data_IF_539902976441
#
_entry.id   IF_539902976441
#
_cell.length_a   1.000
_cell.length_b   1.000
_cell.length_c   1.000
_cell.angle_alpha   90.00
_cell.angle_beta   90.00
_cell.angle_gamma   90.00
#
_symmetry.space_group_name_H-M   'P 1'
#
loop_
_entity.id
_entity.type
_entity.pdbx_description
1 polymer ?
#
# COMPACT_ATOMS: atom_id res chain seq x y z
N UNK A 1 -70.93 -20.38 -2.01
CA UNK A 1 -70.25 -21.18 -1.11
C UNK A 1 -68.75 -20.59 -0.71
N UNK A 2 -68.04 -20.05 -1.31
CA UNK A 2 -66.59 -20.10 -1.55
C UNK A 2 -65.89 -18.74 -0.49
N UNK A 3 -66.85 -17.51 -0.45
CA UNK A 3 -66.41 -16.44 0.89
C UNK A 3 -67.10 -16.53 2.12
N UNK A 4 -67.41 -17.60 2.62
CA UNK A 4 -67.53 -17.39 3.59
C UNK A 4 -66.49 -18.54 4.54
N UNK A 5 -65.72 -19.26 3.72
CA UNK A 5 -64.88 -20.29 4.25
C UNK A 5 -63.04 -19.40 4.84
N UNK A 6 -63.16 -18.01 3.99
CA UNK A 6 -62.15 -17.32 3.79
C UNK A 6 -61.86 -16.78 5.48
N UNK A 7 -62.76 -16.21 5.65
CA UNK A 7 -62.84 -14.89 7.00
C UNK A 7 -62.64 -15.66 8.19
N UNK A 8 -63.36 -17.40 8.18
CA UNK A 8 -63.22 -18.14 9.32
C UNK A 8 -61.39 -18.35 9.78
N UNK A 9 -60.82 -18.76 8.39
CA UNK A 9 -59.16 -19.03 8.40
C UNK A 9 -58.47 -17.77 8.75
N UNK A 10 -58.53 -16.64 8.27
CA UNK A 10 -58.06 -15.54 8.50
C UNK A 10 -58.04 -14.83 10.10
N UNK A 11 -59.45 -15.45 10.57
CA UNK A 11 -58.98 -15.17 12.16
C UNK A 11 -58.41 -16.02 12.95
N UNK A 12 -58.21 -17.00 12.67
CA UNK A 12 -57.66 -18.57 13.36
C UNK A 12 -56.42 -18.16 13.56
N UNK A 13 -56.01 -17.40 12.67
CA UNK A 13 -54.57 -16.82 11.94
C UNK A 13 -53.96 -16.45 12.49
N UNK A 14 -55.03 -15.01 12.88
CA UNK A 14 -54.55 -13.45 13.18
C UNK A 14 -54.54 -14.35 15.06
N UNK A 15 -55.03 -14.95 15.48
CA UNK A 15 -55.42 -15.11 16.91
C UNK A 15 -54.05 -16.02 17.54
N UNK A 16 -53.80 -16.82 16.44
CA UNK A 16 -52.63 -18.05 16.69
C UNK A 16 -50.76 -16.92 16.56
N UNK A 17 -51.13 -15.97 15.92
CA UNK A 17 -49.96 -14.91 15.80
C UNK A 17 -49.92 -14.19 16.98
N UNK A 18 -51.05 -13.80 17.72
CA UNK A 18 -51.31 -12.91 18.95
C UNK A 18 -50.92 -13.41 19.93
N UNK A 19 -51.41 -14.84 19.97
CA UNK A 19 -50.84 -15.60 21.24
C UNK A 19 -49.40 -15.84 21.55
N UNK A 20 -48.60 -16.37 20.29
CA UNK A 20 -47.50 -16.62 19.79
C UNK A 20 -46.86 -14.82 20.65
N UNK A 21 -47.28 -13.90 19.95
CA UNK A 21 -46.09 -12.55 20.14
C UNK A 21 -46.58 -12.59 21.75
N UNK A 22 -47.30 -12.52 22.52
CA UNK A 22 -48.22 -12.25 24.26
C UNK A 22 -46.91 -13.57 24.76
N UNK A 23 -46.70 -14.73 23.94
CA UNK A 23 -45.31 -15.65 25.11
C UNK A 23 -43.90 -14.97 24.94
N UNK A 24 -44.15 -14.00 23.73
CA UNK A 24 -42.59 -13.42 23.51
C UNK A 24 -42.19 -12.45 24.29
N UNK A 25 -43.02 -11.56 24.43
CA UNK A 25 -43.18 -10.57 25.59
C UNK A 25 -43.40 -11.25 26.71
N UNK A 26 -43.74 -12.25 27.67
CA UNK A 26 -43.89 -12.43 28.65
C UNK A 26 -43.16 -13.12 29.51
N UNK A 27 -41.89 -14.61 28.37
CA UNK A 27 -41.05 -15.28 28.45
C UNK A 27 -40.01 -14.12 29.06
N UNK A 28 -39.48 -13.20 29.29
CA UNK A 28 -38.61 -12.70 29.82
C UNK A 28 -38.82 -12.04 31.12
N UNK A 29 -40.08 -12.05 31.40
CA UNK A 29 -40.77 -12.05 32.94
C UNK A 29 -40.83 -13.06 33.69
N UNK A 30 -41.36 -14.21 33.31
CA UNK A 30 -41.53 -15.14 34.06
C UNK A 30 -39.67 -16.18 34.17
N UNK A 31 -39.30 -15.72 33.41
CA UNK A 31 -37.59 -16.37 33.47
C UNK A 31 -36.18 -15.42 33.88
N UNK A 32 -36.52 -14.30 34.39
CA UNK A 32 -35.55 -13.17 34.45
C UNK A 32 -33.79 -14.14 33.94
N UNK A 33 -33.82 -15.11 35.25
CA UNK A 33 -32.32 -15.81 35.42
C UNK A 33 -31.78 -16.43 33.97
N UNK A 34 -33.09 -16.59 32.82
CA UNK A 34 -32.28 -17.17 31.69
C UNK A 34 -32.13 -16.28 30.56
N UNK A 35 -32.51 -14.60 30.81
CA UNK A 35 -31.61 -13.65 30.20
C UNK A 35 -31.46 -12.89 31.01
N UNK A 36 -30.68 -13.04 32.26
CA UNK A 36 -29.56 -12.07 32.73
C UNK A 36 -28.59 -11.67 31.60
N UNK A 37 -28.29 -11.00 31.04
CA UNK A 37 -26.82 -11.02 30.03
C UNK A 37 -26.00 -10.82 31.25
N UNK A 38 -24.73 -11.53 30.97
CA UNK A 38 -23.53 -11.00 32.12
C UNK A 38 -23.56 -9.11 32.43
N UNK A 39 -24.38 -8.98 33.27
CA UNK A 39 -24.44 -7.73 34.06
C UNK A 39 -24.02 -7.63 35.12
N UNK A 40 -22.77 -8.74 36.01
CA UNK A 40 -21.50 -8.72 35.97
C UNK A 40 -20.10 -8.48 35.60
N UNK A 41 -20.46 -8.11 34.32
CA UNK A 41 -19.30 -7.51 33.75
C UNK A 41 -18.95 -6.07 34.77
N UNK A 42 -18.19 -6.04 35.68
CA UNK A 42 -18.09 -5.00 36.30
C UNK A 42 -18.08 -3.61 35.68
N UNK A 43 -18.08 -2.16 35.42
CA UNK A 43 -17.57 -1.24 34.80
C UNK A 43 -16.25 -0.74 34.28
N UNK A 44 -15.64 -1.71 34.47
CA UNK A 44 -14.14 -2.27 34.29
C UNK A 44 -13.48 -2.47 33.13
N UNK A 45 -14.68 -2.81 32.02
CA UNK A 45 -13.70 -3.28 30.72
C UNK A 45 -14.18 -2.19 29.59
N UNK A 46 -14.66 -1.04 29.66
CA UNK A 46 -14.55 0.41 28.37
C UNK A 46 -13.37 1.09 29.29
N UNK A 47 -12.77 0.39 30.10
CA UNK A 47 -11.37 1.55 30.72
C UNK A 47 -10.42 1.68 29.76
N UNK A 48 -10.12 0.77 29.05
CA UNK A 48 -8.97 0.13 28.55
C UNK A 48 -8.86 0.32 27.33
N UNK A 49 -9.47 1.17 26.35
CA UNK A 49 -9.16 2.61 25.81
C UNK A 49 -8.44 3.60 25.99
N UNK A 50 -6.81 2.91 26.97
CA UNK A 50 -6.21 4.37 27.13
C UNK A 50 -5.97 5.16 25.97
N UNK A 51 -6.00 6.33 26.33
CA UNK A 51 -5.63 7.35 25.52
C UNK A 51 -4.19 7.11 25.17
N UNK A 52 -3.81 6.87 23.71
CA UNK A 52 -1.99 6.60 23.55
C UNK A 52 -0.84 7.93 24.35
N UNK A 53 -0.42 7.25 25.07
CA UNK A 53 0.17 8.09 25.87
C UNK A 53 1.61 8.69 24.96
N UNK A 54 1.66 10.21 25.12
CA UNK A 54 2.77 10.68 23.91
C UNK A 54 4.28 9.38 24.56
N UNK A 55 4.86 9.05 23.90
CA UNK A 55 6.07 8.31 24.33
C UNK A 55 7.28 8.83 24.61
N UNK A 56 7.33 10.21 23.93
CA UNK A 56 8.46 10.79 23.82
C UNK A 56 8.00 12.37 24.75
N UNK A 57 7.12 12.71 25.10
CA UNK A 57 6.87 14.15 26.03
C UNK A 57 8.00 14.87 26.19
N UNK A 58 9.03 14.42 26.45
CA UNK A 58 10.05 15.29 26.77
C UNK A 58 10.84 15.88 25.54
N UNK A 59 11.14 14.72 24.62
CA UNK A 59 11.72 15.23 23.69
C UNK A 59 10.52 16.27 22.32
N UNK A 60 9.27 16.04 22.44
CA UNK A 60 8.46 16.77 21.70
C UNK A 60 8.43 18.10 22.81
N UNK A 61 8.74 18.22 23.48
CA UNK A 61 8.24 19.61 23.73
C UNK A 61 10.07 20.36 23.78
N UNK A 62 11.04 19.75 23.66
CA UNK A 62 12.69 20.28 23.53
C UNK A 62 12.52 20.89 22.09
N UNK A 63 11.97 19.78 21.29
CA UNK A 63 11.69 19.78 19.83
C UNK A 63 10.86 21.24 19.36
N UNK A 64 9.56 21.22 20.13
CA UNK A 64 9.00 22.92 19.89
C UNK A 64 10.00 23.99 20.87
N UNK A 65 10.45 23.60 21.49
CA UNK A 65 11.33 24.90 21.99
C UNK A 65 12.50 25.19 21.61
N UNK A 66 13.18 24.90 20.54
CA UNK A 66 14.15 24.32 19.56
C UNK A 66 14.14 26.08 19.31
N UNK A 67 15.01 26.83 19.23
CA UNK A 67 15.45 28.11 18.86
C UNK A 67 16.55 28.08 17.47
N UNK A 68 16.26 29.07 17.15
CA UNK A 68 16.54 28.88 15.40
C UNK A 68 18.32 28.87 15.90
N UNK A 69 18.75 28.06 15.02
CA UNK A 69 20.71 28.73 14.49
C UNK A 69 20.58 28.78 13.41
N UNK A 70 20.78 29.68 13.27
CA UNK A 70 20.63 30.55 11.54
C UNK A 70 22.38 30.01 10.77
N UNK A 71 22.93 29.23 10.94
CA UNK A 71 23.86 28.81 10.85
C UNK A 71 23.94 27.48 9.90
N UNK A 72 22.85 26.55 10.33
CA UNK A 72 22.62 24.95 9.82
C UNK A 72 22.14 24.99 9.23
N UNK A 73 20.67 25.82 8.72
CA UNK A 73 20.03 25.43 7.71
C UNK A 73 20.13 25.73 6.10
N UNK A 74 22.01 25.65 5.52
CA UNK A 74 22.44 26.14 4.30
C UNK A 74 22.75 24.42 3.71
N UNK A 75 23.73 23.89 4.78
CA UNK A 75 23.81 23.08 4.43
C UNK A 75 22.67 21.57 5.03
N UNK A 76 21.42 21.47 4.90
CA UNK A 76 20.39 20.56 5.46
C UNK A 76 19.74 20.50 3.71
N UNK A 77 19.80 21.77 2.90
CA UNK A 77 19.45 21.56 1.35
C UNK A 77 20.40 21.49 0.42
N UNK A 78 21.70 21.25 0.75
CA UNK A 78 22.93 20.98 0.13
C UNK A 78 22.80 19.77 -0.51
N UNK A 79 22.59 19.71 -2.01
CA UNK A 79 22.99 17.76 -2.33
C UNK A 79 23.84 17.14 -1.48
N UNK A 80 23.30 16.01 -1.74
CA UNK A 80 24.68 14.52 -1.06
C UNK A 80 25.43 15.04 -2.09
N UNK A 81 26.97 14.34 -1.47
CA UNK A 81 27.78 14.40 -2.26
C UNK A 81 27.70 13.21 -3.41
N UNK A 82 28.30 13.34 -4.95
CA UNK A 82 28.09 11.92 -5.71
C UNK A 82 28.92 11.55 -5.20
N UNK A 83 27.90 9.80 -5.06
CA UNK A 83 28.76 8.69 -4.54
C UNK A 83 29.30 8.26 -6.13
N UNK A 84 29.52 8.72 -7.04
CA UNK A 84 30.06 8.57 -8.29
C UNK A 84 29.34 7.27 -9.08
N UNK A 85 28.16 6.85 -8.41
CA UNK A 85 27.02 5.54 -9.23
C UNK A 85 26.51 6.58 -10.35
N UNK A 86 26.67 5.88 -11.61
CA UNK A 86 26.60 6.30 -13.18
C UNK A 86 25.15 5.22 -13.46
N UNK A 87 23.88 6.12 -14.01
CA UNK A 87 23.64 4.89 -14.70
C UNK A 87 24.22 3.99 -15.75
N UNK A 88 23.74 3.03 -16.03
CA UNK A 88 24.27 1.64 -17.02
C UNK A 88 23.38 2.90 -18.06
N UNK A 89 24.73 3.20 -19.19
CA UNK A 89 24.26 3.43 -20.52
C UNK A 89 24.58 2.64 -21.33
N UNK A 90 24.86 0.84 -20.90
CA UNK A 90 25.77 0.59 -21.79
C UNK A 90 24.47 0.21 -23.01
N UNK A 91 24.77 0.52 -23.95
CA UNK A 91 24.83 -0.26 -25.57
C UNK A 91 24.81 -1.41 -25.75
N UNK A 92 25.03 -2.36 -24.90
CA UNK A 92 25.23 -4.13 -25.38
C UNK A 92 24.21 -3.83 -26.96
N UNK A 93 25.18 -4.04 -28.25
CA UNK A 93 24.79 -4.34 -29.15
C UNK A 93 23.93 -6.12 -28.99
N UNK A 94 22.73 -5.82 -28.72
CA UNK A 94 22.36 -7.05 -28.54
C UNK A 94 22.04 -8.08 -29.43
N UNK A 95 22.46 -9.44 -29.38
CA UNK A 95 22.22 -10.10 -30.18
C UNK A 95 20.76 -10.20 -30.84
N UNK A 96 20.53 -10.30 -31.96
CA UNK A 96 18.80 -9.92 -32.83
C UNK A 96 18.43 -11.34 -32.53
N UNK A 97 16.87 -11.01 -31.79
CA UNK A 97 15.96 -12.27 -31.15
C UNK A 97 16.33 -13.38 -32.21
N UNK A 98 15.76 -14.25 -31.46
CA UNK A 98 15.57 -15.60 -32.13
C UNK A 98 14.80 -15.33 -32.92
N UNK A 99 14.91 -16.14 -34.15
CA UNK A 99 13.34 -16.13 -35.04
C UNK A 99 12.33 -17.13 -34.51
N UNK A 100 12.29 -17.69 -33.71
CA UNK A 100 11.21 -18.93 -33.06
C UNK A 100 11.25 -18.80 -31.65
N UNK A 101 10.57 -18.55 -31.07
CA UNK A 101 9.76 -18.96 -29.18
C UNK A 101 9.98 -19.84 -29.27
N UNK A 102 10.09 -19.99 -27.88
CA UNK A 102 10.09 -21.96 -27.11
C UNK A 102 8.38 -22.10 -26.73
N UNK A 103 7.98 -20.92 -26.89
CA UNK A 103 6.56 -20.46 -26.65
C UNK A 103 5.98 -19.71 -25.30
N UNK A 104 4.87 -19.55 -24.92
CA UNK A 104 4.58 -18.66 -24.00
C UNK A 104 4.52 -18.52 -22.54
N UNK A 105 5.17 -17.58 -22.12
CA UNK A 105 5.22 -17.31 -20.79
C UNK A 105 4.29 -16.65 -19.80
N UNK A 106 3.57 -16.97 -19.13
CA UNK A 106 2.59 -16.82 -18.56
C UNK A 106 3.30 -16.36 -16.80
N UNK A 107 2.52 -15.35 -16.09
CA UNK A 107 3.35 -15.01 -14.65
C UNK A 107 2.25 -14.59 -14.41
N UNK A 108 1.93 -15.33 -12.71
CA UNK A 108 0.51 -14.25 -11.70
C UNK A 108 1.51 -13.95 -10.34
N UNK A 109 1.70 -12.37 -10.67
CA UNK A 109 2.03 -12.23 -9.84
C UNK A 109 1.32 -11.30 -8.31
N UNK A 110 2.39 -11.94 -7.03
CA UNK A 110 1.83 -11.96 -5.93
C UNK A 110 3.28 -11.11 -4.93
N UNK A 111 1.95 -11.03 -3.95
CA UNK A 111 2.57 -9.30 -3.12
C UNK A 111 1.68 -8.58 -3.29
N UNK A 112 2.56 -6.99 -2.58
CA UNK A 112 2.32 -5.66 -3.01
C UNK A 112 2.59 -5.09 -3.86
N UNK A 113 2.49 -4.37 -4.23
CA UNK A 113 2.88 -3.40 -6.02
C UNK A 113 4.45 -3.65 -6.05
N UNK A 114 5.41 -2.85 -5.18
CA UNK A 114 6.48 -3.39 -4.96
C UNK A 114 7.43 -4.18 -5.21
N UNK A 115 6.58 -5.49 -4.55
CA UNK A 115 7.06 -6.82 -4.73
C UNK A 115 6.72 -7.06 -5.88
N UNK A 116 5.41 -7.20 -6.80
CA UNK A 116 5.26 -7.32 -7.89
C UNK A 116 6.04 -6.39 -9.57
N UNK A 117 6.25 -5.60 -8.80
CA UNK A 117 7.25 -4.67 -9.56
C UNK A 117 8.69 -5.31 -9.80
N UNK A 118 9.07 -5.73 -8.44
CA UNK A 118 10.36 -6.70 -8.70
C UNK A 118 9.90 -8.37 -9.61
N UNK A 119 8.82 -8.80 -9.24
CA UNK A 119 8.61 -9.65 -10.12
C UNK A 119 8.12 -9.57 -11.78
N UNK A 120 7.65 -7.90 -12.03
CA UNK A 120 8.08 -8.08 -13.45
C UNK A 120 9.24 -8.07 -13.96
N UNK A 121 10.14 -7.77 -13.08
CA UNK A 121 11.83 -7.40 -13.66
C UNK A 121 12.36 -9.30 -13.52
N UNK A 122 11.82 -9.82 -12.94
CA UNK A 122 12.30 -11.42 -12.93
C UNK A 122 11.27 -11.95 -14.39
N UNK A 123 10.15 -11.47 -14.54
CA UNK A 123 9.72 -12.33 -15.74
C UNK A 123 10.51 -12.46 -16.93
N UNK A 124 10.81 -10.97 -17.27
CA UNK A 124 10.95 -10.36 -18.34
C UNK A 124 12.52 -11.64 -18.35
N UNK A 125 13.58 -11.19 -17.31
CA UNK A 125 14.68 -11.61 -17.10
C UNK A 125 14.51 -13.86 -17.36
N UNK A 126 13.90 -14.34 -17.12
CA UNK A 126 13.11 -15.45 -16.93
C UNK A 126 12.38 -15.48 -18.68
N UNK A 127 11.71 -14.39 -18.99
CA UNK A 127 11.31 -15.22 -20.55
C UNK A 127 12.84 -15.10 -21.62
N UNK A 128 13.76 -14.24 -20.89
CA UNK A 128 14.72 -14.10 -21.85
C UNK A 128 15.81 -15.59 -21.97
N UNK A 129 15.90 -15.90 -20.92
CA UNK A 129 16.52 -17.32 -20.32
C UNK A 129 15.74 -18.41 -20.57
N UNK A 130 14.49 -18.30 -21.20
CA UNK A 130 13.76 -19.74 -21.88
C UNK A 130 13.59 -18.92 -23.28
N UNK A 131 14.00 -18.18 -23.64
CA UNK A 131 13.72 -17.72 -25.06
C UNK A 131 11.84 -17.49 -25.38
N UNK A 132 11.58 -17.59 -24.27
CA UNK A 132 10.03 -17.28 -24.13
C UNK A 132 9.20 -15.90 -25.06
N UNK A 133 8.38 -16.24 -25.35
CA UNK A 133 6.97 -14.92 -25.63
C UNK A 133 6.41 -14.59 -24.36
N UNK A 134 6.73 -13.57 -23.38
CA UNK A 134 6.11 -13.25 -22.25
C UNK A 134 4.64 -12.31 -22.78
N UNK A 135 3.62 -12.77 -22.26
CA UNK A 135 2.37 -12.35 -21.79
C UNK A 135 2.38 -10.98 -20.77
N UNK A 136 2.02 -10.21 -21.31
CA UNK A 136 1.66 -9.18 -20.05
C UNK A 136 1.11 -9.74 -18.54
N UNK A 137 1.98 -9.54 -17.70
CA UNK A 137 2.21 -10.20 -15.96
C UNK A 137 0.93 -9.99 -16.05
N UNK A 138 0.10 -10.78 -15.18
CA UNK A 138 -0.81 -10.45 -14.31
C UNK A 138 -0.93 -10.18 -13.13
N UNK A 139 -2.07 -9.30 -12.54
CA UNK A 139 -1.16 -8.79 -10.96
C UNK A 139 -2.30 -9.33 -10.20
N UNK A 140 -1.69 -10.09 -9.01
CA UNK A 140 -3.29 -10.65 -8.27
C UNK A 140 -3.31 -9.69 -7.17
N UNK A 141 -4.53 -10.04 -6.83
CA UNK A 141 -5.12 -8.74 -5.64
C UNK A 141 -4.49 -9.41 -4.70
N UNK A 142 -3.77 -8.39 -3.84
CA UNK A 142 -3.06 -8.42 -2.32
C UNK A 142 -4.67 -8.43 -1.43
N UNK A 143 -4.72 -9.08 -0.49
CA UNK A 143 -5.47 -9.31 0.89
C UNK A 143 -5.54 -8.05 1.86
N UNK A 144 -4.18 -7.57 1.63
CA UNK A 144 -4.27 -6.40 2.62
C UNK A 144 -4.60 -4.93 1.50
N UNK A 145 -4.30 -4.91 0.48
CA UNK A 145 -4.69 -3.25 -0.47
C UNK A 145 -5.90 -3.79 -0.67
N UNK A 146 -6.29 -5.14 -1.66
CA UNK A 146 -7.54 -5.05 -2.20
C UNK A 146 -7.39 -4.27 -3.43
N UNK A 147 -6.18 -4.17 -3.86
CA UNK A 147 -6.42 -3.15 -5.58
C UNK A 147 -6.59 -4.34 -6.42
N UNK A 148 -7.38 -3.76 -7.21
CA UNK A 148 -7.66 -4.77 -8.41
C UNK A 148 -7.12 -4.15 -9.74
N UNK A 149 -6.61 -2.72 -9.89
CA UNK A 149 -6.01 -2.68 -10.89
C UNK A 149 -4.90 -3.52 -11.12
N UNK A 150 -5.16 -3.43 -12.82
CA UNK A 150 -4.55 -4.54 -13.76
C UNK A 150 -3.26 -3.77 -13.99
N UNK A 151 -2.14 -4.68 -14.79
CA UNK A 151 -0.90 -4.32 -15.39
C UNK A 151 -1.06 -2.86 -15.89
N UNK A 152 -1.83 -2.88 -17.20
CA UNK A 152 -2.41 -1.93 -18.22
C UNK A 152 -3.01 -0.29 -16.96
N UNK A 153 -3.77 -0.60 -16.04
CA UNK A 153 -4.21 0.32 -15.50
C UNK A 153 -3.37 1.25 -14.94
N UNK A 154 -1.74 0.85 -14.34
CA UNK A 154 -0.96 0.95 -13.89
C UNK A 154 0.15 1.53 -14.81
N UNK A 155 0.55 0.65 -15.37
CA UNK A 155 1.87 0.87 -16.53
C UNK A 155 1.31 1.17 -18.01
N UNK A 156 2.16 1.79 -18.86
CA UNK A 156 2.00 1.93 -19.87
C UNK A 156 2.74 1.09 -21.18
N UNK A 157 1.50 0.21 -21.42
CA UNK A 157 1.78 -1.28 -22.14
C UNK A 157 3.03 -1.00 -23.27
N UNK A 158 2.30 -0.17 -24.08
CA UNK A 158 2.87 0.41 -25.61
C UNK A 158 4.08 0.90 -24.67
N UNK A 159 4.10 1.68 -24.39
CA UNK A 159 5.85 1.85 -23.67
C UNK A 159 6.52 0.90 -23.34
N UNK A 160 5.99 0.20 -22.77
CA UNK A 160 7.05 -1.18 -21.75
C UNK A 160 7.71 -2.25 -23.05
N UNK A 161 6.19 -2.51 -23.78
CA UNK A 161 6.58 -3.32 -25.16
C UNK A 161 7.54 -2.97 -26.05
N UNK A 162 7.27 -1.52 -26.24
CA UNK A 162 8.69 -0.40 -27.42
C UNK A 162 9.98 -0.12 -26.78
N UNK A 163 10.35 -0.89 -25.89
CA UNK A 163 11.63 -0.42 -24.82
C UNK A 163 11.79 -1.97 -24.33
N UNK A 164 11.50 -2.76 -25.01
CA UNK A 164 11.97 -4.28 -24.59
C UNK A 164 12.29 -4.98 -26.14
N UNK A 165 11.81 -4.53 -26.95
CA UNK A 165 11.25 -5.07 -28.47
C UNK A 165 12.42 -5.87 -28.98
N UNK A 166 13.46 -5.63 -29.11
CA UNK A 166 14.93 -6.26 -28.81
C UNK A 166 15.36 -7.11 -27.87
N UNK A 167 14.85 -7.05 -26.86
CA UNK A 167 15.35 -8.05 -25.80
C UNK A 167 14.29 -9.45 -25.69
N UNK A 168 13.17 -9.10 -25.79
CA UNK A 168 12.15 -10.34 -25.53
C UNK A 168 10.87 -10.03 -26.73
N UNK A 169 10.47 -10.79 -27.21
CA UNK A 169 9.19 -10.89 -27.76
C UNK A 169 8.29 -10.61 -25.98
N UNK A 170 6.94 -9.74 -26.81
CA UNK A 170 6.43 -9.45 -25.40
C UNK A 170 4.84 -9.15 -26.33
N UNK A 171 3.40 -9.67 -25.85
CA UNK A 171 2.04 -10.01 -26.12
C UNK A 171 1.09 -9.13 -24.72
N UNK A 172 0.48 -8.58 -25.28
CA UNK A 172 -0.73 -8.36 -24.63
C UNK A 172 -1.97 -9.29 -23.84
N UNK A 173 -2.17 -10.40 -25.36
CA UNK A 173 -2.97 -11.57 -24.72
C UNK A 173 -2.55 -13.06 -25.80
N UNK A 174 -3.16 -13.56 -25.47
CA UNK A 174 -2.95 -14.92 -25.79
C UNK A 174 -3.21 -15.57 -27.07
N UNK A 175 -2.65 -15.93 -28.05
CA UNK A 175 -3.59 -16.61 -28.93
C UNK A 175 -4.60 -17.58 -28.47
N UNK A 176 -5.57 -17.33 -29.40
CA UNK A 176 -7.10 -18.21 -29.66
C UNK A 176 -6.60 -19.69 -28.53
N UNK A 177 -5.58 -20.19 -29.55
CA UNK A 177 -5.43 -21.73 -29.12
C UNK A 177 -5.18 -21.53 -27.68
N UNK A 178 -4.79 -20.79 -27.20
CA UNK A 178 -4.59 -20.52 -25.23
C UNK A 178 -5.01 -19.98 -24.47
N UNK A 179 -6.30 -19.26 -25.16
CA UNK A 179 -7.17 -18.25 -24.37
C UNK A 179 -8.31 -19.23 -23.00
N UNK A 180 -7.97 -20.63 -22.46
CA UNK A 180 -8.46 -21.12 -21.76
C UNK A 180 -7.32 -21.24 -20.53
N UNK A 181 -5.79 -20.29 -20.99
CA UNK A 181 -4.80 -20.31 -20.03
C UNK A 181 -5.53 -19.13 -18.90
N UNK A 182 -6.11 -18.77 -18.45
CA UNK A 182 -7.02 -18.12 -17.38
C UNK A 182 -6.55 -18.25 -15.76
N UNK A 183 -6.82 -17.32 -14.99
CA UNK A 183 -6.30 -16.85 -13.82
C UNK A 183 -7.14 -18.43 -12.87
N UNK A 184 -8.53 -18.10 -13.67
CA UNK A 184 -9.62 -18.93 -12.90
C UNK A 184 -9.33 -20.75 -13.07
N UNK A 185 -8.90 -21.33 -14.93
CA UNK A 185 -8.18 -22.39 -14.94
C UNK A 185 -7.43 -22.50 -13.89
N UNK A 186 -6.75 -21.92 -13.90
CA UNK A 186 -5.77 -22.45 -12.63
C UNK A 186 -5.71 -22.40 -11.00
N UNK A 187 -6.55 -21.79 -10.63
CA UNK A 187 -7.51 -22.07 -9.80
C UNK A 187 -8.42 -23.56 -8.87
N UNK A 188 -8.53 -24.10 -10.39
CA UNK A 188 -9.85 -24.95 -10.23
C UNK A 188 -9.01 -26.48 -9.65
N UNK A 189 -7.70 -26.55 -10.38
CA UNK A 189 -6.90 -27.73 -10.31
C UNK A 189 -5.42 -27.96 -10.36
N UNK A 190 -5.10 -28.90 -10.06
CA UNK A 190 -3.07 -28.82 -10.40
C UNK A 190 -3.12 -29.15 -12.39
N UNK A 191 -2.52 -28.38 -12.51
CA UNK A 191 -2.27 -28.55 -14.30
C UNK A 191 -0.83 -28.67 -14.48
N UNK A 192 -0.65 -29.84 -15.79
CA UNK A 192 0.68 -29.77 -16.06
C UNK A 192 0.97 -28.51 -16.48
N UNK A 193 0.61 -27.58 -17.16
CA UNK A 193 1.11 -26.33 -17.49
C UNK A 193 1.54 -25.39 -16.40
N UNK A 194 0.86 -25.78 -15.48
CA UNK A 194 1.34 -24.86 -13.88
C UNK A 194 2.19 -24.75 -13.23
N UNK A 195 3.40 -24.00 -13.00
CA UNK A 195 4.35 -24.17 -12.01
C UNK A 195 4.17 -23.48 -10.57
N UNK A 196 3.75 -24.79 -9.63
CA UNK A 196 3.55 -23.86 -8.16
C UNK A 196 4.84 -23.83 -7.49
N UNK A 197 5.54 -24.27 -7.70
CA UNK A 197 6.96 -24.59 -7.22
C UNK A 197 7.85 -23.99 -7.26
N UNK A 198 8.07 -22.84 -8.14
CA UNK A 198 9.40 -21.84 -8.34
C UNK A 198 10.22 -21.59 -7.08
N UNK A 199 11.32 -22.12 -6.78
CA UNK A 199 11.32 -21.99 -5.29
C UNK A 199 11.80 -20.47 -5.40
N UNK A 200 12.27 -19.94 -4.41
CA UNK A 200 12.27 -18.53 -3.85
C UNK A 200 14.23 -18.18 -4.14
N UNK A 201 14.36 -17.64 -4.94
CA UNK A 201 15.65 -17.14 -5.66
C UNK A 201 16.11 -18.67 -6.32
N UNK A 202 15.43 -18.73 -7.39
CA UNK A 202 15.63 -20.03 -8.35
C UNK A 202 16.91 -19.76 -9.25
N UNK A 203 17.96 -20.32 -9.33
CA UNK A 203 18.71 -19.80 -10.61
C UNK A 203 18.34 -20.03 -11.87
N UNK A 204 18.89 -19.66 -12.99
CA UNK A 204 19.01 -19.85 -14.16
C UNK A 204 18.42 -21.37 -14.48
N UNK A 205 20.09 -22.18 -14.25
CA UNK A 205 19.31 -23.26 -14.90
C UNK A 205 18.21 -23.81 -14.34
N UNK A 206 17.25 -24.09 -12.99
CA UNK A 206 16.36 -24.49 -12.78
C UNK A 206 14.97 -23.98 -13.27
N UNK A 207 14.75 -22.87 -14.32
CA UNK A 207 14.10 -22.36 -14.80
C UNK A 207 14.12 -23.45 -16.53
N UNK A 208 15.59 -23.60 -16.73
CA UNK A 208 15.64 -24.13 -18.33
C UNK A 208 15.45 -25.94 -18.03
N UNK A 209 15.77 -26.49 -16.70
CA UNK A 209 15.40 -27.20 -16.18
C UNK A 209 13.86 -28.10 -16.09
N UNK A 210 13.09 -26.98 -15.71
CA UNK A 210 11.84 -27.28 -14.79
C UNK A 210 10.66 -26.30 -15.87
N UNK A 211 11.10 -25.66 -16.56
CA UNK A 211 10.18 -24.84 -16.91
C UNK A 211 10.27 -24.83 -18.62
N UNK A 212 11.30 -25.09 -19.33
CA UNK A 212 11.35 -25.27 -20.74
C UNK A 212 10.70 -26.27 -21.26
N UNK A 213 11.04 -27.74 -20.13
CA UNK A 213 10.13 -28.66 -21.01
C UNK A 213 8.86 -28.36 -20.69
N UNK A 214 8.19 -27.69 -19.95
CA UNK A 214 6.92 -27.34 -20.14
C UNK A 214 6.51 -26.61 -20.93
N UNK A 215 7.55 -25.52 -22.12
CA UNK A 215 7.07 -24.75 -22.34
C UNK A 215 7.31 -25.76 -24.03
N UNK A 216 8.41 -26.10 -23.67
CA UNK A 216 8.46 -27.01 -25.48
C UNK A 216 7.01 -28.11 -25.60
N UNK A 217 6.64 -29.09 -24.49
CA UNK A 217 5.70 -29.77 -24.28
C UNK A 217 4.55 -29.02 -24.81
N UNK A 218 3.97 -28.10 -24.35
CA UNK A 218 2.54 -27.42 -23.97
C UNK A 218 2.46 -25.98 -25.15
N UNK A 219 3.71 -25.81 -25.57
CA UNK A 219 2.97 -24.33 -26.43
C UNK A 219 3.16 -23.47 -25.08
N UNK A 220 2.95 -23.82 -23.96
CA UNK A 220 2.47 -22.48 -22.80
C UNK A 220 2.65 -22.88 -21.44
N UNK A 221 3.82 -22.43 -20.39
CA UNK A 221 3.95 -22.13 -19.24
C UNK A 221 3.22 -21.23 -18.48
N UNK A 222 2.95 -21.80 -17.02
CA UNK A 222 2.05 -20.60 -16.39
C UNK A 222 2.65 -20.45 -14.68
N UNK A 223 3.54 -19.40 -14.30
CA UNK A 223 4.12 -19.46 -13.10
C UNK A 223 2.96 -18.82 -12.10
N UNK A 224 2.67 -19.49 -10.99
CA UNK A 224 1.73 -19.31 -10.30
C UNK A 224 1.81 -19.96 -9.11
N UNK A 225 1.82 -18.83 -7.66
CA UNK A 225 2.27 -17.62 -7.73
C UNK A 225 3.71 -16.96 -8.31
N UNK A 226 3.67 -16.08 -8.77
CA UNK A 226 5.57 -15.29 -9.06
C UNK A 226 5.34 -14.29 -8.27
N UNK A 227 6.68 -14.38 -7.43
CA UNK A 227 7.03 -13.18 -6.88
C UNK A 227 8.60 -12.76 -7.60
N UNK A 228 9.36 -12.21 -6.64
CA UNK A 228 10.93 -12.22 -6.43
C UNK A 228 11.44 -13.75 -6.45
N UNK A 229 11.32 -14.56 -7.64
CA UNK A 229 11.73 -15.77 -8.04
C UNK A 229 13.01 -16.23 -8.69
N UNK A 230 13.48 -15.36 -9.23
CA UNK A 230 14.85 -15.28 -10.18
C UNK A 230 15.89 -14.98 -8.80
N UNK A 231 17.31 -15.84 -9.25
CA UNK A 231 18.23 -15.07 -8.00
C UNK A 231 18.84 -14.23 -8.45
N UNK A 232 19.74 -13.18 -7.49
CA UNK A 232 20.70 -12.54 -8.07
C UNK A 232 21.84 -12.87 -8.05
N UNK A 233 22.48 -13.83 -7.86
CA UNK A 233 23.78 -14.59 -7.91
C UNK A 233 23.94 -15.24 -9.27
N UNK A 234 25.30 -15.44 -9.86
CA UNK A 234 25.95 -15.84 -10.79
C UNK A 234 24.65 -16.00 -12.21
N UNK A 235 24.02 -14.63 -12.29
CA UNK A 235 23.22 -14.42 -13.33
C UNK A 235 24.18 -13.74 -14.53
N UNK A 236 24.29 -13.75 -15.68
CA UNK A 236 24.90 -12.82 -16.39
C UNK A 236 24.80 -11.86 -16.83
N UNK A 237 25.95 -11.24 -16.73
CA UNK A 237 25.63 -9.51 -16.77
C UNK A 237 24.65 -8.99 -17.98
N UNK A 238 24.34 -9.57 -18.55
CA UNK A 238 22.88 -8.94 -19.96
C UNK A 238 21.51 -9.30 -18.63
N UNK A 239 21.54 -9.99 -17.92
CA UNK A 239 19.92 -10.61 -17.33
C UNK A 239 20.25 -9.38 -16.12
N UNK A 240 20.93 -8.71 -15.30
CA UNK A 240 21.09 -7.76 -14.73
C UNK A 240 20.64 -6.64 -15.30
N UNK A 241 21.67 -6.19 -16.98
CA UNK A 241 21.04 -5.11 -16.69
C UNK A 241 19.87 -5.40 -17.90
N UNK A 242 18.96 -6.37 -18.07
CA UNK A 242 17.67 -6.13 -18.38
C UNK A 242 16.98 -6.03 -17.32
N UNK A 243 16.84 -6.76 -16.02
CA UNK A 243 16.42 -6.15 -14.79
C UNK A 243 16.18 -4.77 -14.93
N UNK A 244 17.70 -4.25 -14.81
CA UNK A 244 17.62 -2.45 -14.70
C UNK A 244 16.82 -2.14 -15.19
N UNK A 245 16.91 -2.42 -16.84
CA UNK A 245 16.58 -1.48 -17.83
C UNK A 245 14.68 -1.92 -17.61
N UNK A 246 14.45 -2.89 -17.28
CA UNK A 246 12.97 -3.27 -17.34
C UNK A 246 12.42 -1.99 -15.56
N UNK A 247 13.42 -2.16 -14.71
CA UNK A 247 12.43 -1.53 -13.28
C UNK A 247 12.81 -0.10 -13.63
N UNK A 248 13.88 0.66 -14.46
CA UNK A 248 14.05 1.95 -14.17
C UNK A 248 13.85 2.41 -15.74
N UNK A 249 13.14 1.55 -16.87
CA UNK A 249 13.15 2.13 -17.95
C UNK A 249 11.69 1.50 -18.63
N UNK A 250 11.65 0.54 -18.89
CA UNK A 250 10.13 0.43 -19.29
C UNK A 250 9.37 0.06 -18.45
N UNK A 251 9.34 0.17 -17.07
CA UNK A 251 8.24 0.36 -16.17
C UNK A 251 7.86 1.91 -15.87
N UNK A 252 7.28 2.79 -16.53
CA UNK A 252 6.44 4.11 -16.64
C UNK A 252 4.89 3.97 -16.40
N UNK A 253 4.63 4.84 -15.47
CA UNK A 253 3.50 4.68 -15.15
C UNK A 253 2.80 5.31 -16.29
N UNK A 254 1.15 4.99 -16.70
CA UNK A 254 0.10 5.31 -17.27
C UNK A 254 0.23 7.01 -17.32
N UNK A 255 -0.13 7.60 -18.44
CA UNK A 255 -0.04 9.11 -18.76
C UNK A 255 -0.60 9.94 -17.36
N UNK A 256 -2.15 9.64 -17.52
CA UNK A 256 -2.46 10.13 -16.30
C UNK A 256 -2.53 10.46 -14.98
N UNK A 257 -1.46 8.95 -14.16
CA UNK A 257 -0.94 8.85 -13.06
C UNK A 257 0.42 9.66 -13.36
N UNK A 258 1.21 9.92 -14.21
CA UNK A 258 2.26 11.11 -14.53
C UNK A 258 1.96 12.40 -14.55
N UNK A 259 1.03 12.61 -15.12
CA UNK A 259 0.05 14.24 -15.23
C UNK A 259 -0.05 14.53 -14.09
N UNK A 260 -1.07 13.56 -13.34
CA UNK A 260 -1.17 13.75 -11.49
C UNK A 260 0.06 14.15 -11.07
N UNK A 261 1.35 13.42 -10.99
CA UNK A 261 2.39 13.51 -10.70
C UNK A 261 2.99 14.75 -10.58
N UNK A 262 3.13 15.04 -11.88
CA UNK A 262 3.74 16.35 -11.83
C UNK A 262 2.87 17.52 -11.77
N UNK A 263 1.29 17.57 -11.52
CA UNK A 263 0.76 18.30 -11.22
C UNK A 263 0.86 18.64 -9.33
N UNK A 264 1.38 17.78 -8.58
CA UNK A 264 1.45 17.85 -7.39
C UNK A 264 2.67 18.12 -6.78
N UNK A 265 3.84 17.91 -7.78
CA UNK A 265 5.00 18.29 -7.44
C UNK A 265 4.96 20.03 -8.18
N UNK A 266 4.40 20.30 -9.15
CA UNK A 266 4.27 21.59 -9.59
C UNK A 266 3.77 22.33 -8.50
N UNK A 267 2.35 21.67 -7.34
CA UNK A 267 2.42 23.30 -6.49
C UNK A 267 2.64 23.08 -5.43
N UNK A 268 3.50 21.84 -5.10
CA UNK A 268 4.60 21.59 -4.22
C UNK A 268 5.70 22.62 -4.06
N UNK A 269 6.20 22.90 -5.72
CA UNK A 269 7.29 23.82 -5.70
C UNK A 269 6.47 25.09 -6.09
N UNK A 270 5.09 25.16 -6.53
CA UNK A 270 5.11 26.83 -6.42
C UNK A 270 3.70 26.79 -6.18
N UNK A 271 4.10 27.26 -4.82
CA UNK A 271 2.49 27.05 -3.82
C UNK A 271 1.91 28.41 -4.46
N UNK A 272 0.36 28.54 -4.63
CA UNK A 272 -0.47 30.01 -4.83
C UNK A 272 0.09 30.92 -3.80
N UNK A 273 0.81 31.80 -4.58
CA UNK A 273 0.95 33.09 -3.55
C UNK A 273 -0.63 33.32 -2.23
N UNK A 274 -0.27 33.82 -1.25
CA UNK A 274 -1.42 34.89 -0.78
C UNK A 274 -1.21 36.20 -1.22
N UNK A 275 -2.22 35.92 -2.61
CA UNK A 275 -2.08 37.38 -3.20
C UNK A 275 -3.54 37.43 -2.39
N UNK A 276 -3.33 38.97 -1.06
CA UNK A 276 -3.60 39.50 -1.11
C UNK A 276 -4.36 40.55 -1.87
N UNK A 277 -5.36 39.98 -3.28
CA UNK A 277 -6.23 41.05 -3.76
C UNK A 277 -7.17 40.36 -4.09
N UNK A 278 -8.16 40.66 -4.20
CA UNK A 278 -9.90 40.65 -4.54
C UNK A 278 -9.67 41.04 -6.18
N UNK A 279 -9.55 40.30 -6.68
CA UNK A 279 -9.89 40.28 -8.31
C UNK A 279 -10.04 39.06 -8.83
N UNK A 280 -11.12 37.90 -9.00
CA UNK A 280 -10.58 37.13 -10.28
C UNK A 280 -11.23 37.55 -11.53
N UNK A 281 -10.43 38.10 -12.00
CA UNK A 281 -10.49 38.66 -13.35
C UNK A 281 -9.19 39.39 -13.85
N UNK A 282 -8.00 38.35 -13.94
CA UNK A 282 -7.04 39.11 -15.05
C UNK A 282 -6.72 37.75 -15.65
N UNK A 283 -6.97 37.69 -17.38
CA UNK A 283 -6.23 36.76 -17.85
C UNK A 283 -5.00 37.36 -18.16
N UNK A 284 -3.40 37.02 -18.02
CA UNK A 284 -2.41 37.43 -18.31
C UNK A 284 -1.53 36.17 -18.82
N UNK A 285 -1.15 36.81 -20.18
CA UNK A 285 -0.01 37.26 -20.61
C UNK A 285 1.11 37.50 -20.14
N UNK A 286 2.06 36.50 -20.44
CA UNK A 286 3.31 36.38 -20.18
C UNK A 286 3.85 37.53 -19.52
N UNK A 287 4.24 37.77 -18.06
CA UNK A 287 4.58 38.28 -16.94
C UNK A 287 5.73 36.57 -16.29
N UNK A 288 6.39 36.47 -16.81
CA UNK A 288 7.37 35.54 -15.64
C UNK A 288 8.12 36.51 -14.89
N UNK A 289 7.43 36.47 -13.76
CA UNK A 289 7.92 36.53 -12.67
C UNK A 289 8.63 35.41 -11.76
N UNK A 290 9.94 35.04 -12.36
CA UNK A 290 11.08 33.91 -11.95
C UNK A 290 10.83 33.72 -10.19
N UNK A 291 9.76 32.97 -9.93
CA UNK A 291 9.35 32.83 -8.84
C UNK A 291 10.49 31.52 -8.76
N UNK A 292 11.16 31.26 -7.62
CA UNK A 292 12.18 30.49 -7.07
C UNK A 292 11.36 28.86 -6.86
N UNK A 293 11.69 27.99 -7.28
CA UNK A 293 10.52 26.76 -6.64
C UNK A 293 11.13 26.40 -5.79
N UNK A 294 10.54 26.51 -4.40
CA UNK A 294 10.37 26.45 -3.19
C UNK A 294 10.93 24.77 -3.01
N UNK A 295 11.67 24.88 -2.16
CA UNK A 295 12.15 23.19 -1.60
C UNK A 295 10.93 22.47 -1.04
N UNK A 296 11.00 21.24 -1.05
CA UNK A 296 10.09 20.86 -0.18
C UNK A 296 10.39 18.83 0.69
N UNK A 297 9.93 18.29 1.23
CA UNK A 297 10.51 17.28 2.05
C UNK A 297 9.32 16.22 1.69
N UNK A 298 10.28 14.99 0.79
CA UNK A 298 9.38 13.35 0.44
C UNK A 298 9.30 12.92 1.66
N UNK A 299 8.13 12.54 2.63
CA UNK A 299 8.03 11.45 3.30
C UNK A 299 7.19 10.12 2.89
N UNK A 300 7.89 9.01 2.98
CA UNK A 300 6.87 7.77 2.54
C UNK A 300 7.02 7.18 4.31
N UNK A 301 5.76 7.39 4.75
CA UNK A 301 5.28 6.25 6.15
C UNK A 301 4.72 5.29 5.93
N UNK A 302 5.64 4.35 6.30
CA UNK A 302 5.16 3.05 6.15
C UNK A 302 4.58 2.70 7.60
N UNK A 303 3.72 3.23 8.36
CA UNK A 303 3.42 2.81 9.75
C UNK A 303 1.18 2.34 9.40
N UNK A 304 1.48 1.62 8.78
CA UNK A 304 -0.54 1.06 8.54
C UNK A 304 0.09 -0.19 9.05
N UNK A 305 -1.61 -0.46 9.19
CA UNK A 305 -2.14 -1.59 10.34
C UNK A 305 -1.57 -2.82 9.88
N UNK A 306 -1.06 -3.07 8.80
CA UNK A 306 -0.64 -4.35 8.43
C UNK A 306 1.05 -4.32 8.88
N UNK A 307 1.84 -2.97 8.98
CA UNK A 307 3.42 -3.06 8.81
C UNK A 307 3.00 -3.10 10.70
N UNK A 308 1.97 -2.12 11.39
CA UNK A 308 2.41 -2.27 12.74
C UNK A 308 2.03 -3.39 13.10
N UNK A 309 0.87 -4.19 12.60
CA UNK A 309 0.62 -5.78 13.19
C UNK A 309 1.95 -6.80 13.02
N UNK A 310 2.46 -6.36 11.91
CA UNK A 310 3.85 -7.79 11.18
C UNK A 310 4.95 -7.60 12.09
N UNK A 311 5.32 -5.99 12.33
CA UNK A 311 6.62 -5.89 13.34
C UNK A 311 6.18 -6.67 15.10
N UNK A 312 4.96 -6.75 15.12
CA UNK A 312 4.71 -7.27 16.67
C UNK A 312 5.28 -6.23 17.82
N UNK A 313 5.48 -5.47 17.39
CA UNK A 313 6.32 -3.83 18.20
C UNK A 313 5.01 -3.05 19.29
N UNK A 314 5.44 -2.97 20.26
CA UNK A 314 4.54 -2.27 20.72
C UNK A 314 4.71 -0.89 20.68
N UNK A 315 3.26 -0.19 20.35
CA UNK A 315 2.84 1.11 20.24
C UNK A 315 2.19 2.22 21.20
N UNK A 316 2.46 1.72 22.39
CA UNK A 316 1.78 2.53 23.57
C UNK A 316 0.50 2.54 23.43
N UNK A 317 -0.70 1.66 22.56
CA UNK A 317 -1.80 1.49 22.76
C UNK A 317 -2.31 0.51 24.12
N UNK A 318 -1.05 0.05 24.92
CA UNK A 318 -1.20 -1.22 25.90
C UNK A 318 -2.28 -2.27 25.18
N UNK A 319 -2.94 -3.08 26.09
CA UNK A 319 -3.42 -4.44 25.81
C UNK A 319 -4.26 -4.25 24.98
N UNK A 320 -5.16 -4.04 24.40
CA UNK A 320 -5.96 -3.64 23.85
C UNK A 320 -5.37 -3.59 22.37
N UNK A 321 -4.89 -2.43 21.73
CA UNK A 321 -4.03 -2.99 20.83
C UNK A 321 -3.00 -3.58 20.16
N UNK A 322 -2.43 -4.47 21.38
CA UNK A 322 -1.67 -5.41 21.01
C UNK A 322 -2.53 -6.71 21.29
N UNK A 323 -3.95 -7.02 21.62
CA UNK A 323 -5.10 -8.11 21.39
C UNK A 323 -4.99 -7.95 19.61
N UNK A 324 -5.49 -6.48 19.22
CA UNK A 324 -6.02 -6.07 18.06
C UNK A 324 -4.72 -6.60 16.95
N UNK A 325 -3.83 -6.38 16.96
CA UNK A 325 -2.41 -6.26 15.88
C UNK A 325 -2.28 -8.31 16.09
N UNK A 326 -2.56 -8.45 17.11
CA UNK A 326 -1.97 -10.19 17.20
C UNK A 326 -3.42 -10.44 16.47
N UNK A 327 -4.81 -10.31 16.72
CA UNK A 327 -5.47 -10.80 15.81
C UNK A 327 -5.63 -10.34 14.16
N UNK A 328 -5.39 -8.95 13.99
CA UNK A 328 -4.97 -8.81 12.72
C UNK A 328 -4.16 -9.89 12.26
N UNK A 329 -3.15 -9.90 12.45
CA UNK A 329 -1.83 -11.05 12.13
C UNK A 329 -2.56 -12.26 12.01
N UNK A 330 -3.34 -12.70 12.81
CA UNK A 330 -3.61 -14.44 12.24
C UNK A 330 -4.68 -14.41 11.72
N UNK A 331 -6.15 -13.06 11.15
CA UNK A 331 -6.77 -13.11 9.68
C UNK A 331 -6.26 -13.12 8.57
N UNK A 332 -4.79 -11.90 8.72
CA UNK A 332 -4.13 -11.43 6.92
C UNK A 332 -3.18 -12.60 6.55
N UNK A 333 -2.37 -13.12 7.82
CA UNK A 333 -1.26 -14.04 6.73
C UNK A 333 -2.22 -15.71 7.57
N UNK A 334 -3.10 -15.87 7.94
CA UNK A 334 -3.41 -16.83 8.36
C UNK A 334 -2.71 -17.90 9.29
N UNK A 335 -2.29 -17.35 10.08
CA UNK A 335 -0.97 -18.12 11.16
C UNK A 335 0.44 -17.88 10.54
N UNK A 336 0.76 -17.59 9.72
CA UNK A 336 2.10 -17.52 8.76
C UNK A 336 3.04 -16.97 9.54
N UNK A 337 2.49 -15.40 10.28
CA UNK A 337 3.15 -14.49 11.25
C UNK A 337 3.01 -14.59 12.38
N UNK A 338 4.07 -15.22 12.78
CA UNK A 338 3.78 -15.35 14.65
C UNK A 338 4.07 -14.33 15.45
N UNK A 339 3.54 -14.38 16.76
CA UNK A 339 4.37 -14.08 17.88
C UNK A 339 5.69 -13.50 17.40
N UNK A 340 6.50 -12.21 18.00
CA UNK A 340 7.80 -12.42 18.50
C UNK A 340 8.10 -12.74 19.57
N UNK A 341 9.55 -13.57 19.74
CA UNK A 341 9.95 -14.05 20.70
C UNK A 341 11.10 -12.96 21.47
N UNK A 342 11.52 -12.09 20.91
CA UNK A 342 11.56 -10.77 20.76
C UNK A 342 11.07 -10.08 22.16
N UNK A 343 11.63 -9.32 22.92
CA UNK A 343 11.13 -8.07 24.02
C UNK A 343 11.18 -6.91 22.52
N UNK A 344 10.47 -5.71 23.25
CA UNK A 344 10.01 -4.58 22.02
C UNK A 344 11.25 -3.67 22.47
N UNK A 345 12.40 -3.77 23.38
CA UNK A 345 13.09 -3.17 23.23
C UNK A 345 14.34 -3.69 22.49
N UNK A 346 14.42 -5.17 21.94
CA UNK A 346 15.11 -5.69 21.14
C UNK A 346 14.98 -5.55 19.84
N UNK A 347 13.31 -5.52 19.60
CA UNK A 347 12.82 -5.58 18.36
C UNK A 347 13.63 -4.09 17.95
N UNK A 348 13.44 -2.77 18.43
CA UNK A 348 13.62 -1.60 18.36
C UNK A 348 14.92 -1.14 18.24
N UNK A 349 15.94 -2.33 19.09
CA UNK A 349 17.50 -1.76 18.84
C UNK A 349 17.86 -2.93 17.47
N UNK A 350 16.92 -3.34 17.08
CA UNK A 350 17.80 -4.60 15.84
C UNK A 350 17.13 -3.86 14.49
N UNK A 351 16.13 -2.49 14.55
CA UNK A 351 15.24 -1.77 13.40
C UNK A 351 14.56 -2.70 12.96
N UNK A 352 13.39 -3.03 13.31
CA UNK A 352 12.21 -4.35 13.66
C UNK A 352 11.14 -3.77 13.57
N UNK A 353 11.02 -2.53 14.35
CA UNK A 353 10.06 -1.64 14.53
C UNK A 353 9.70 -0.22 13.48
N UNK A 354 8.55 -0.13 12.89
CA UNK A 354 8.42 0.86 11.78
C UNK A 354 8.75 2.64 13.00
N UNK A 355 8.95 3.32 12.80
CA UNK A 355 8.80 4.52 13.44
C UNK A 355 7.66 4.99 13.54
N UNK A 356 6.90 5.66 14.63
CA UNK A 356 5.85 5.49 14.99
C UNK A 356 5.99 7.95 13.84
N UNK A 357 4.53 7.76 14.13
CA UNK A 357 4.01 9.85 13.18
C UNK A 357 5.34 10.29 14.41
N UNK A 358 5.38 9.94 15.82
CA UNK A 358 6.04 10.82 16.62
C UNK A 358 7.61 10.99 16.22
N UNK A 359 7.87 9.64 16.17
CA UNK A 359 9.59 9.11 16.22
C UNK A 359 9.62 9.79 14.64
N UNK A 360 9.12 10.06 13.51
CA UNK A 360 9.04 10.55 12.96
C UNK A 360 9.11 12.32 12.93
N UNK A 361 8.40 12.92 13.26
CA UNK A 361 8.38 14.19 13.88
C UNK A 361 9.27 14.86 14.21
N UNK A 362 9.77 13.83 15.41
CA UNK A 362 11.53 14.13 16.05
C UNK A 362 12.59 14.43 15.47
N UNK A 363 12.56 12.92 14.66
CA UNK A 363 13.50 13.11 13.70
C UNK A 363 13.78 13.92 12.98
N UNK A 364 12.93 14.60 12.27
CA UNK A 364 12.34 15.76 11.58
C UNK A 364 13.00 16.71 11.82
N UNK A 365 12.41 17.13 13.30
CA UNK A 365 12.96 17.89 13.67
C UNK A 365 14.45 18.08 14.10
N UNK A 366 14.68 16.91 14.43
CA UNK A 366 16.67 16.84 14.97
C UNK A 366 17.66 17.20 13.80
N UNK A 367 16.55 16.60 12.38
CA UNK A 367 17.35 17.10 11.37
C UNK A 367 17.59 18.39 10.78
N UNK A 368 17.20 19.34 11.75
CA UNK A 368 17.01 20.99 11.19
C UNK A 368 16.18 20.84 10.85
N UNK A 369 14.64 20.38 10.19
CA UNK A 369 13.46 20.84 9.59
C UNK A 369 12.87 21.32 10.44
N UNK A 370 11.95 22.42 10.11
CA UNK A 370 10.93 23.17 11.01
C UNK A 370 9.59 23.33 10.47
N UNK A 371 8.99 24.33 11.30
CA UNK A 371 7.66 24.24 11.07
C UNK A 371 7.40 25.22 9.80
N UNK A 372 8.35 26.08 9.18
CA UNK A 372 8.03 26.24 7.78
C UNK A 372 8.30 25.39 6.56
N UNK A 373 8.68 24.36 6.89
CA UNK A 373 9.02 23.49 5.89
C UNK A 373 8.37 22.79 5.49
N UNK A 374 7.82 22.62 4.11
CA UNK A 374 6.71 22.05 3.37
C UNK A 374 6.82 20.67 3.13
N UNK A 375 6.13 19.82 3.79
CA UNK A 375 5.85 18.04 3.59
C UNK A 375 4.83 17.94 2.66
N UNK A 376 5.31 16.77 1.58
CA UNK A 376 4.43 15.54 1.26
C UNK A 376 4.47 14.76 1.49
N UNK A 377 3.36 13.69 2.26
CA UNK A 377 3.31 12.90 3.13
C UNK A 377 2.70 11.32 2.25
N UNK A 378 3.32 10.28 1.57
CA UNK A 378 2.85 9.41 1.22
C UNK A 378 2.87 8.48 2.09
N UNK A 379 1.34 8.21 2.41
CA UNK A 379 1.02 6.93 3.42
C UNK A 379 -0.39 6.27 2.93
N UNK A 380 -0.54 5.14 3.57
CA UNK A 380 -1.85 4.16 3.64
C UNK A 380 -2.26 5.09 4.81
N UNK A 381 -3.40 4.09 5.40
CA UNK A 381 -4.26 4.13 6.78
C UNK A 381 -3.61 4.32 7.78
N UNK A 382 -2.80 5.23 8.24
CA UNK A 382 -1.75 5.47 9.35
C UNK A 382 -2.73 4.65 10.51
N UNK A 383 -2.02 3.47 11.16
CA UNK A 383 -2.58 2.92 12.40
C UNK A 383 -2.42 3.51 13.48
N UNK A 384 -3.89 3.64 14.34
CA UNK A 384 -4.07 4.62 15.47
C UNK A 384 -4.04 5.82 15.47
N UNK A 385 -4.70 6.18 14.47
CA UNK A 385 -5.35 7.65 14.57
C UNK A 385 -6.52 7.96 15.67
N UNK A 386 -6.11 7.93 16.81
CA UNK A 386 -6.62 8.86 17.78
C UNK A 386 -6.15 10.22 17.78
N UNK A 387 -6.46 11.21 17.64
CA UNK A 387 -6.19 12.67 17.88
C UNK A 387 -5.08 13.26 17.96
N UNK A 388 -4.16 12.09 18.74
CA UNK A 388 -3.36 11.72 19.24
C UNK A 388 -1.92 12.28 17.74
N UNK A 389 -2.50 11.54 17.25
CA UNK A 389 -1.03 10.87 15.88
C UNK A 389 -0.69 11.78 15.02
N UNK A 390 -1.87 13.11 14.87
CA UNK A 390 -1.18 14.17 14.08
C UNK A 390 -0.78 15.46 14.29
N UNK A 391 -0.46 15.08 15.69
CA UNK A 391 -0.10 15.99 17.15
C UNK A 391 1.28 16.19 16.92
N UNK A 392 2.34 15.40 16.58
CA UNK A 392 3.57 15.58 16.28
C UNK A 392 3.87 16.43 15.14
N UNK A 393 2.87 15.68 13.55
CA UNK A 393 2.74 16.38 12.69
C UNK A 393 2.65 17.97 12.68
N UNK A 394 1.68 18.52 13.47
CA UNK A 394 1.61 20.05 14.18
C UNK A 394 3.15 20.12 14.23
N UNK A 395 4.18 19.78 14.42
CA UNK A 395 5.62 20.39 14.18
C UNK A 395 5.54 21.36 13.00
N UNK A 396 4.64 20.72 11.91
CA UNK A 396 4.90 21.12 10.19
C UNK A 396 3.65 21.48 9.79
N UNK A 397 2.81 22.77 10.24
CA UNK A 397 1.71 23.18 9.53
C UNK A 397 1.62 23.03 7.81
N UNK A 398 2.74 23.29 7.16
CA UNK A 398 2.52 22.93 5.85
C UNK A 398 2.79 21.56 5.44
N UNK A 399 1.81 20.82 5.90
CA UNK A 399 1.70 19.16 5.52
C UNK A 399 0.84 18.84 4.21
N UNK A 400 1.29 18.52 3.24
CA UNK A 400 0.00 18.32 2.36
C UNK A 400 0.22 16.86 2.31
N UNK A 401 -0.74 15.99 2.50
CA UNK A 401 -1.29 14.68 2.42
C UNK A 401 -1.80 14.10 1.23
N UNK A 402 -0.72 13.21 0.34
CA UNK A 402 -1.89 11.64 0.07
C UNK A 402 -2.03 10.72 1.01
N UNK A 403 -3.07 10.83 0.39
CA UNK A 403 -3.56 9.17 1.24
C UNK A 403 -3.73 8.32 0.01
N UNK A 404 -4.19 6.90 0.07
CA UNK A 404 -4.53 5.85 -1.19
C UNK A 404 -5.99 6.55 -0.77
N UNK A 405 -6.94 6.94 -0.24
CA UNK A 405 -8.15 7.16 -0.28
C UNK A 405 -8.49 8.78 0.03
N UNK A 406 -7.77 9.62 -0.44
CA UNK A 406 -7.78 11.12 -0.08
C UNK A 406 -8.76 11.52 -1.41
N UNK A 407 -9.53 11.53 -1.49
CA UNK A 407 -11.00 12.16 -1.63
C UNK A 407 -11.65 12.67 -0.34
N UNK A 408 -11.83 11.68 0.61
CA UNK A 408 -12.74 11.84 1.96
C UNK A 408 -12.52 12.39 3.03
N UNK A 409 -11.10 12.99 3.39
CA UNK A 409 -10.64 14.28 4.39
C UNK A 409 -11.38 15.68 4.59
N UNK A 410 -11.54 16.36 3.13
CA UNK A 410 -11.82 17.66 3.12
C UNK A 410 -13.59 17.54 3.34
N UNK A 411 -14.02 16.39 3.57
CA UNK A 411 -15.29 16.69 3.92
C UNK A 411 -15.74 16.32 5.77
N UNK A 412 -14.42 16.35 6.36
CA UNK A 412 -14.57 16.46 8.06
C UNK A 412 -14.41 17.65 8.79
N UNK A 413 -13.32 18.35 8.10
CA UNK A 413 -13.12 19.96 8.57
C UNK A 413 -14.62 21.06 8.52
N UNK A 414 -15.63 20.68 7.85
CA UNK A 414 -16.82 21.71 7.59
C UNK A 414 -18.14 21.26 8.65
N UNK A 415 -18.01 20.06 9.50
CA UNK A 415 -19.07 20.24 10.61
C UNK A 415 -18.72 20.12 12.04
N UNK A 416 -17.22 20.37 12.25
CA UNK A 416 -17.00 20.32 13.54
C UNK A 416 -16.49 21.58 13.79
N UNK A 417 -17.25 22.62 14.27
CA UNK A 417 -16.90 23.64 15.10
C UNK A 417 -16.46 23.65 15.95
N UNK A 418 -15.31 24.01 16.72
CA UNK A 418 -14.76 24.63 17.99
C UNK A 418 -15.28 25.46 18.86
N UNK A 419 -15.73 25.71 19.70
CA UNK A 419 -15.92 26.73 20.61
C UNK A 419 -15.21 27.65 20.89
N UNK A 420 -14.71 28.91 20.74
CA UNK A 420 -14.02 30.00 21.24
C UNK A 420 -14.25 30.02 23.01
N UNK A 421 -13.19 29.25 23.71
CA UNK A 421 -13.16 29.85 25.61
C UNK A 421 -12.36 30.97 25.46
N UNK A 422 -12.85 32.22 25.78
CA UNK A 422 -12.06 33.07 26.34
C UNK A 422 -12.18 33.19 27.56
N UNK A 423 -10.87 33.07 28.02
CA UNK A 423 -10.37 33.56 29.26
C UNK A 423 -10.52 34.40 30.35
N UNK A 424 -11.24 34.31 31.73
CA UNK A 424 -12.42 34.84 32.52
C UNK A 424 -11.53 34.52 33.88
N UNK A 425 -10.69 34.55 34.42
CA UNK A 425 -9.81 34.60 35.53
C UNK A 425 -11.08 35.34 36.46
N UNK A 426 -11.21 35.06 37.72
CA UNK A 426 -10.81 36.58 39.00
C UNK A 426 -9.20 36.22 39.23
#
# INVERSE_FOLDING_TARGET
MMRLNYQRHCYQLLRRKAMCGLFVLIFPLIFPCLFTPFTHASPYTFSEWNVPKPRHLRLLRSALQRERLTGEQSDLWAPLADQGWRPYLGSVNAPSLPQKSEGYLQVFLDGGLNQQRMGICDAVAVAKILNATLVIPHLEVNPVWQDSSSFMDIFDVDHFMNVLKDDIPIIKELPDEFSWSTREYYATAIRGTRIKRAPVHASANWYLENVLPVLQSNGIAAISPFSHRLSFDNLPSEIQQLRCKVNFKALVFVPHIRALGDALVHRLRYPPGQASSTDYRRETTDQNGKQNPQKFVVLHLRFDKDMAAHSACDFGGGKAEKLALAKYRQTIWQGRVLNSQFTDKELRSQGRCPLTPEEVGLLLAALGFDNNTRLYLASHKVHCLTNFGFAALLLFPTLSLTTSNSLYFRYMEGKLGFPHYESSSP
#
